data_IF_603712138851
#
_entry.id   IF_603712138851
#
_cell.length_a   1.000
_cell.length_b   1.000
_cell.length_c   1.000
_cell.angle_alpha   90.00
_cell.angle_beta   90.00
_cell.angle_gamma   90.00
#
_symmetry.space_group_name_H-M   'P 1'
#
loop_
_entity.id
_entity.type
_entity.pdbx_description
1 polymer ?
#
# COMPACT_ATOMS: atom_id res chain seq x y z
N UNK A 1 -2.73 -2.80 -11.11
CA UNK A 1 -2.16 -2.45 -9.38
C UNK A 1 -3.28 -2.66 -8.68
N UNK A 2 -2.99 -3.12 -7.65
CA UNK A 2 -3.55 -3.67 -6.60
C UNK A 2 -3.22 -2.58 -5.22
N UNK A 3 -4.17 -1.75 -4.46
CA UNK A 3 -4.14 -1.54 -2.92
C UNK A 3 -4.71 -1.83 -2.03
N UNK A 4 -3.97 -1.73 -1.07
CA UNK A 4 -4.48 -2.59 0.34
C UNK A 4 -5.14 -1.48 1.16
N UNK A 5 -6.10 -0.83 1.44
CA UNK A 5 -5.86 0.47 2.84
C UNK A 5 -6.66 -0.35 4.12
N UNK A 6 -7.23 0.58 4.82
CA UNK A 6 -7.82 0.06 6.34
C UNK A 6 -9.39 -0.25 6.17
N UNK A 7 -9.80 0.40 5.25
CA UNK A 7 -11.16 -0.08 4.78
C UNK A 7 -11.75 0.06 3.71
N UNK A 8 -10.76 -0.05 2.24
CA UNK A 8 -11.17 -0.32 1.27
C UNK A 8 -9.53 -0.75 0.72
N UNK A 9 -9.85 -1.71 -0.45
CA UNK A 9 -8.52 -2.13 -1.10
C UNK A 9 -9.22 -1.62 -2.76
N UNK A 10 -8.34 -1.08 -3.27
CA UNK A 10 -8.66 -0.77 -5.27
C UNK A 10 -7.81 -2.15 -5.76
N UNK A 11 -8.23 -1.87 -7.03
CA UNK A 11 -7.64 -2.41 -8.61
C UNK A 11 -7.99 -1.42 -9.22
N UNK A 12 -6.72 -1.32 -10.33
CA UNK A 12 -6.36 -0.53 -11.53
C UNK A 12 -5.67 -1.21 -12.10
N UNK A 13 -6.22 -1.08 -13.66
CA UNK A 13 -5.66 -1.71 -14.77
C UNK A 13 -5.11 -0.16 -15.53
N UNK A 14 -4.25 -0.38 -15.49
CA UNK A 14 -2.86 1.15 -16.52
C UNK A 14 -2.25 0.79 -17.53
N UNK A 15 -2.41 0.94 -18.32
CA UNK A 15 -1.30 1.03 -19.31
C UNK A 15 -0.17 1.87 -19.27
N UNK A 16 1.18 1.23 -20.13
CA UNK A 16 2.55 1.58 -19.89
C UNK A 16 2.68 2.36 -19.47
N UNK A 17 2.05 3.66 -20.17
CA UNK A 17 1.91 4.99 -20.11
C UNK A 17 1.54 5.63 -18.75
N UNK A 18 0.91 4.88 -17.92
CA UNK A 18 0.04 5.27 -16.63
C UNK A 18 -1.19 5.83 -16.85
N UNK A 19 -1.58 5.52 -17.98
CA UNK A 19 -3.20 5.86 -18.29
C UNK A 19 -3.91 5.40 -17.34
N UNK A 20 -4.91 5.46 -16.81
CA UNK A 20 -5.54 4.39 -16.45
C UNK A 20 -6.78 4.17 -16.90
N UNK A 21 -6.90 2.43 -17.65
CA UNK A 21 -8.01 1.78 -18.25
C UNK A 21 -9.13 1.62 -16.91
N UNK A 22 -9.60 1.52 -15.97
CA UNK A 22 -10.56 0.93 -15.45
C UNK A 22 -10.02 0.92 -13.32
N UNK A 23 -10.66 1.24 -12.73
CA UNK A 23 -10.54 1.08 -11.46
C UNK A 23 -11.78 0.59 -11.11
N UNK A 24 -11.66 0.05 -9.84
CA UNK A 24 -12.77 -0.64 -8.92
C UNK A 24 -12.13 -0.27 -7.80
N UNK A 25 -13.18 -0.55 -6.34
CA UNK A 25 -12.95 -0.51 -5.24
C UNK A 25 -14.13 -1.71 -4.47
N UNK A 26 -13.04 -2.39 -3.43
CA UNK A 26 -13.89 -3.28 -2.81
C UNK A 26 -13.74 -2.56 -1.20
N UNK A 27 -15.11 -2.36 -0.28
CA UNK A 27 -15.11 -1.79 1.21
C UNK A 27 -15.09 -2.56 2.18
N UNK A 28 -14.99 -2.41 3.30
CA UNK A 28 -14.52 -3.58 4.18
C UNK A 28 -14.57 -2.52 5.58
N UNK A 29 -15.12 -3.11 7.05
CA UNK A 29 -14.74 -2.49 7.63
C UNK A 29 -13.42 -2.78 8.23
N UNK A 30 -12.71 -4.11 7.73
CA UNK A 30 -11.75 -4.35 8.78
C UNK A 30 -11.28 -5.46 7.42
N UNK A 31 -10.01 -5.37 7.07
CA UNK A 31 -9.88 -6.75 5.99
C UNK A 31 -9.14 -7.83 6.51
N UNK A 32 -9.81 -8.11 6.63
CA UNK A 32 -10.21 -10.09 6.76
C UNK A 32 -9.14 -10.91 5.59
N UNK A 33 -8.08 -11.47 6.17
CA UNK A 33 -7.46 -12.02 5.02
C UNK A 33 -7.60 -12.62 3.61
N UNK A 34 -8.29 -13.94 4.45
CA UNK A 34 -8.75 -15.42 3.16
C UNK A 34 -9.88 -14.21 2.18
N UNK A 35 -11.04 -13.65 3.14
CA UNK A 35 -11.91 -12.63 2.33
C UNK A 35 -11.71 -11.47 1.21
N UNK A 36 -10.78 -10.77 1.93
CA UNK A 36 -10.11 -9.86 0.79
C UNK A 36 -9.00 -10.55 -0.27
N UNK A 37 -8.38 -11.57 0.44
CA UNK A 37 -7.42 -12.28 -0.82
C UNK A 37 -8.15 -12.66 -1.91
N UNK A 38 -9.41 -13.24 -2.01
CA UNK A 38 -10.27 -13.97 -2.87
C UNK A 38 -10.77 -13.00 -3.14
N UNK A 39 -11.65 -11.90 -3.04
CA UNK A 39 -12.34 -11.16 -3.35
C UNK A 39 -11.43 -10.41 -4.37
N UNK A 40 -10.10 -9.74 -3.81
CA UNK A 40 -9.10 -9.11 -4.62
C UNK A 40 -8.98 -10.27 -6.25
N UNK A 41 -8.31 -11.24 -5.63
CA UNK A 41 -8.53 -12.52 -6.84
C UNK A 41 -9.72 -12.25 -7.89
N UNK A 42 -10.36 -12.42 -7.61
CA UNK A 42 -11.89 -12.66 -8.48
C UNK A 42 -11.76 -11.58 -8.72
N UNK A 43 -11.64 -9.87 -8.13
CA UNK A 43 -12.04 -8.64 -8.94
C UNK A 43 -10.88 -8.42 -10.02
N UNK A 44 -9.63 -9.06 -9.68
CA UNK A 44 -8.41 -9.01 -10.83
C UNK A 44 -8.60 -9.55 -12.02
N UNK A 45 -8.96 -10.93 -11.74
CA UNK A 45 -9.58 -11.27 -12.63
C UNK A 45 -10.10 -11.17 -13.64
N UNK A 46 -11.76 -10.45 -13.24
CA UNK A 46 -12.76 -10.15 -13.86
C UNK A 46 -11.71 -8.46 -14.97
N UNK A 47 -11.65 -7.98 -13.93
CA UNK A 47 -10.65 -6.65 -14.72
C UNK A 47 -9.61 -7.45 -15.84
N UNK A 48 -8.94 -8.22 -15.51
CA UNK A 48 -8.48 -8.53 -16.94
C UNK A 48 -8.74 -9.27 -18.04
N UNK A 49 -9.66 -10.03 -17.83
CA UNK A 49 -10.91 -10.38 -18.36
C UNK A 49 -11.77 -9.70 -19.37
N UNK A 50 -11.76 -8.27 -18.93
CA UNK A 50 -12.71 -7.05 -19.37
C UNK A 50 -11.68 -6.29 -20.76
N UNK A 51 -10.50 -7.00 -20.64
CA UNK A 51 -9.66 -5.82 -21.49
C UNK A 51 -9.81 -6.21 -22.77
N UNK A 52 -9.67 -5.77 -23.56
CA UNK A 52 -9.29 -5.91 -24.71
C UNK A 52 -8.23 -7.55 -25.45
N UNK A 53 -8.37 -8.09 -25.91
CA UNK A 53 -7.95 -9.38 -26.32
C UNK A 53 -5.83 -9.02 -26.37
N UNK A 54 -5.31 -8.32 -26.88
CA UNK A 54 -4.80 -7.73 -27.45
C UNK A 54 -3.86 -7.10 -25.67
N UNK A 55 -4.58 -5.88 -25.07
CA UNK A 55 -3.99 -5.67 -24.28
C UNK A 55 -3.77 -6.78 -22.92
N UNK A 56 -4.79 -7.86 -23.02
CA UNK A 56 -4.73 -8.70 -21.73
C UNK A 56 -3.55 -9.72 -22.29
N UNK A 57 -3.26 -9.48 -22.92
CA UNK A 57 -2.35 -10.92 -23.26
C UNK A 57 -0.98 -10.34 -23.78
N UNK A 58 -1.10 -8.73 -23.19
CA UNK A 58 0.58 -7.69 -23.07
C UNK A 58 0.93 -7.39 -21.26
N UNK A 59 0.09 -7.74 -20.62
CA UNK A 59 -0.11 -7.41 -19.30
C UNK A 59 1.24 -7.86 -18.58
N UNK A 60 1.94 -6.93 -18.01
CA UNK A 60 3.85 -7.25 -17.89
C UNK A 60 3.70 -7.66 -16.26
N UNK A 61 2.79 -7.31 -15.43
CA UNK A 61 2.91 -7.85 -13.90
C UNK A 61 1.81 -6.71 -13.23
N UNK A 62 1.62 -7.22 -11.68
CA UNK A 62 0.57 -6.55 -11.15
C UNK A 62 1.66 -6.03 -10.19
N UNK A 63 1.28 -4.71 -9.99
CA UNK A 63 2.18 -4.11 -8.57
C UNK A 63 0.95 -4.04 -7.51
N UNK A 64 1.50 -4.30 -5.87
CA UNK A 64 0.84 -4.71 -5.19
C UNK A 64 1.50 -3.19 -3.92
N UNK A 65 0.51 -2.64 -3.43
CA UNK A 65 1.01 -1.72 -2.40
C UNK A 65 0.19 -1.91 -1.11
N UNK A 66 0.77 -2.68 -0.52
CA UNK A 66 -0.10 -2.91 1.12
C UNK A 66 0.99 -2.22 2.26
N UNK A 67 0.08 -2.15 3.27
CA UNK A 67 0.96 -1.64 4.49
C UNK A 67 1.47 -2.52 5.35
N UNK A 68 2.64 -2.30 6.20
CA UNK A 68 3.12 -2.78 6.94
C UNK A 68 2.42 -3.59 7.91
N UNK A 69 2.76 -4.88 8.75
CA UNK A 69 2.16 -5.06 9.85
C UNK A 69 0.24 -4.81 10.00
N UNK A 70 0.06 -5.28 9.05
CA UNK A 70 -1.71 -5.70 9.10
C UNK A 70 -2.00 -6.05 10.56
N UNK A 71 -1.87 -7.10 10.90
CA UNK A 71 -2.43 -7.48 12.02
C UNK A 71 -2.14 -7.10 13.17
N UNK A 72 -1.27 -5.69 13.15
CA UNK A 72 -1.47 -4.96 13.98
C UNK A 72 -2.53 -3.94 14.65
N UNK A 73 -3.04 -3.79 13.81
CA UNK A 73 -4.52 -2.92 13.64
C UNK A 73 -5.77 -3.20 14.23
N UNK A 74 -5.77 -4.14 15.00
CA UNK A 74 -7.44 -4.51 15.53
C UNK A 74 -7.61 -3.52 15.83
N UNK A 75 -6.66 -3.02 17.12
CA UNK A 75 -7.39 -1.59 18.28
C UNK A 75 -7.75 -0.40 17.01
N UNK A 76 -6.97 -0.40 16.04
CA UNK A 76 -7.28 1.11 14.79
C UNK A 76 -8.44 0.84 13.99
N UNK A 77 -8.91 -0.58 13.86
CA UNK A 77 -10.01 -0.58 12.85
C UNK A 77 -11.07 -0.95 13.58
N UNK A 78 -10.77 -1.21 14.95
CA UNK A 78 -12.31 -1.83 15.35
C UNK A 78 -11.90 -2.94 15.18
N UNK A 79 -11.39 -4.36 14.70
CA UNK A 79 -11.65 -5.83 14.48
C UNK A 79 -11.50 -6.17 15.70
N UNK A 80 -12.28 -7.45 15.57
CA UNK A 80 -12.40 -8.42 16.76
C UNK A 80 -11.02 -8.92 16.97
N UNK A 81 -10.78 -9.17 18.29
CA UNK A 81 -9.37 -9.71 19.01
C UNK A 81 -9.26 -10.95 17.74
N UNK A 82 -7.94 -11.29 17.03
CA UNK A 82 -7.43 -12.08 16.06
C UNK A 82 -8.13 -12.26 14.76
N UNK A 83 -9.11 -11.12 14.77
CA UNK A 83 -9.46 -11.10 13.06
C UNK A 83 -8.61 -10.73 12.09
N UNK A 84 -7.21 -10.55 12.44
CA UNK A 84 -6.70 -10.01 11.50
C UNK A 84 -5.15 -10.67 11.94
N UNK A 85 -5.33 -11.68 12.85
CA UNK A 85 -4.06 -12.40 12.84
C UNK A 85 -3.54 -13.26 11.63
N UNK A 86 -4.41 -13.51 11.08
CA UNK A 86 -3.53 -14.13 9.62
C UNK A 86 -2.64 -13.64 8.39
N UNK A 87 -2.93 -12.26 8.80
CA UNK A 87 -2.09 -11.48 8.34
C UNK A 87 -0.27 -11.37 8.57
N UNK A 88 -0.15 -11.69 9.71
CA UNK A 88 1.06 -12.18 10.21
C UNK A 88 1.62 -12.59 9.59
N UNK A 89 1.48 -14.05 8.96
CA UNK A 89 2.38 -14.56 8.50
C UNK A 89 1.61 -15.31 7.24
N UNK A 90 0.78 -14.28 6.15
CA UNK A 90 -0.10 -14.27 5.11
C UNK A 90 1.60 -14.08 4.29
N UNK A 91 1.04 -14.93 2.81
CA UNK A 91 1.90 -15.03 1.60
C UNK A 91 1.07 -14.23 0.74
N UNK A 92 0.67 -13.06 0.91
CA UNK A 92 -0.13 -12.71 -0.15
C UNK A 92 0.21 -12.06 -1.60
N UNK A 93 1.55 -11.77 -1.40
CA UNK A 93 2.23 -11.69 -2.51
C UNK A 93 2.28 -12.87 -4.04
N UNK A 94 2.65 -14.09 -2.94
CA UNK A 94 2.92 -15.55 -3.47
C UNK A 94 1.00 -15.62 -4.06
N UNK A 95 0.26 -15.75 -2.49
CA UNK A 95 -1.28 -15.49 -3.48
C UNK A 95 -1.95 -15.22 -4.60
N UNK A 96 -1.46 -13.96 -4.64
CA UNK A 96 -2.05 -13.73 -5.84
C UNK A 96 -0.84 -13.82 -7.28
N UNK A 97 0.24 -14.02 -7.14
CA UNK A 97 1.55 -14.46 -8.45
C UNK A 97 0.59 -16.00 -8.70
N UNK A 98 0.37 -17.41 -7.82
CA UNK A 98 -0.23 -18.10 -8.24
C UNK A 98 -1.83 -18.13 -9.03
N UNK A 99 -2.46 -17.68 -8.42
CA UNK A 99 -4.06 -16.97 -8.41
C UNK A 99 -4.06 -16.32 -9.93
N UNK A 100 -3.16 -14.94 -10.36
CA UNK A 100 -3.52 -14.63 -11.26
C UNK A 100 -2.39 -15.43 -12.72
N UNK A 101 -1.42 -16.02 -12.08
CA UNK A 101 0.04 -16.75 -13.26
C UNK A 101 0.20 -15.24 -13.36
N UNK A 102 0.79 -14.47 -12.87
CA UNK A 102 1.66 -13.24 -13.18
C UNK A 102 2.28 -12.77 -12.36
N UNK A 103 3.54 -12.15 -12.06
CA UNK A 103 4.43 -11.43 -11.23
C UNK A 103 3.88 -10.50 -11.21
N UNK A 104 3.89 -10.53 -9.17
CA UNK A 104 3.72 -9.45 -8.38
C UNK A 104 4.44 -8.67 -7.86
N UNK A 105 4.82 -7.61 -7.82
CA UNK A 105 6.40 -7.00 -7.34
C UNK A 105 5.05 -5.72 -6.30
N UNK A 106 5.55 -6.46 -4.71
CA UNK A 106 5.39 -5.49 -3.52
C UNK A 106 6.01 -4.72 -3.39
N UNK A 107 5.57 -3.72 -2.75
CA UNK A 107 6.10 -2.22 -2.33
C UNK A 107 4.83 -2.05 -0.83
N UNK A 108 5.46 -1.35 0.06
CA UNK A 108 4.92 -0.81 1.19
C UNK A 108 3.86 0.54 0.97
N UNK A 109 2.69 0.64 1.02
CA UNK A 109 1.77 2.04 0.50
C UNK A 109 2.16 2.96 0.39
N UNK A 110 2.86 3.59 1.36
CA UNK A 110 3.31 5.08 1.60
C UNK A 110 5.09 5.17 0.29
N UNK A 111 5.46 4.27 0.64
CA UNK A 111 6.38 3.92 -0.95
C UNK A 111 6.23 4.12 -2.07
N UNK A 112 5.26 3.41 -2.23
CA UNK A 112 4.79 2.86 -3.40
C UNK A 112 3.86 5.12 -4.23
N UNK A 113 2.80 5.75 -3.13
CA UNK A 113 2.86 6.88 -2.94
C UNK A 113 4.01 7.73 -3.40
N UNK A 114 5.69 7.34 -2.44
CA UNK A 114 6.63 8.58 -3.01
C UNK A 114 6.84 7.99 -4.49
N UNK A 115 6.58 6.37 -4.76
CA UNK A 115 7.30 6.45 -6.27
C UNK A 115 5.95 7.13 -7.46
N UNK A 116 4.70 7.38 -7.04
CA UNK A 116 3.87 7.86 -8.03
C UNK A 116 3.96 9.19 -8.00
N UNK A 117 4.64 9.39 -6.57
CA UNK A 117 5.19 11.01 -6.75
C UNK A 117 6.49 11.40 -8.07
N UNK A 118 7.48 10.57 -7.53
CA UNK A 118 8.10 10.74 -8.54
C UNK A 118 8.16 10.38 -9.69
N UNK A 119 7.26 9.89 -10.49
CA UNK A 119 7.24 9.37 -11.62
C UNK A 119 6.26 10.61 -12.45
N UNK A 120 5.25 10.68 -11.44
CA UNK A 120 3.97 11.33 -12.18
C UNK A 120 3.32 12.38 -11.25
N UNK A 121 3.91 12.80 -10.30
CA UNK A 121 3.60 13.88 -9.33
C UNK A 121 4.66 15.18 -9.13
N UNK A 122 4.89 15.93 -8.12
CA UNK A 122 5.75 16.84 -7.88
C UNK A 122 6.60 16.51 -7.67
N UNK A 123 7.40 15.38 -7.62
CA UNK A 123 8.73 14.98 -7.30
C UNK A 123 9.61 14.76 -8.55
N UNK A 124 9.01 14.33 -10.05
CA UNK A 124 9.40 14.35 -11.15
C UNK A 124 10.56 15.12 -11.50
N UNK A 125 10.84 16.31 -11.02
CA UNK A 125 11.90 17.64 -11.21
C UNK A 125 12.64 17.59 -9.91
N UNK A 126 12.85 16.38 -9.02
CA UNK A 126 13.22 16.76 -8.01
C UNK A 126 14.30 15.63 -8.08
N UNK A 127 15.81 16.00 -7.50
CA UNK A 127 16.52 14.71 -7.59
C UNK A 127 16.87 14.32 -6.24
N UNK A 128 16.18 14.38 -5.20
CA UNK A 128 15.59 14.09 -4.38
C UNK A 128 14.65 14.85 -3.28
N UNK A 129 14.02 13.73 -2.13
CA UNK A 129 12.85 14.19 -1.79
C UNK A 129 12.47 13.39 -0.71
N UNK A 130 11.83 14.18 0.11
CA UNK A 130 11.06 13.36 1.55
C UNK A 130 9.37 13.29 0.83
N UNK A 131 8.84 12.90 1.08
CA UNK A 131 7.09 11.78 0.17
C UNK A 131 6.73 11.92 2.07
N UNK A 132 5.76 12.71 2.28
CA UNK A 132 4.58 12.57 3.33
C UNK A 132 3.46 12.40 3.03
N UNK A 133 2.85 10.91 3.59
CA UNK A 133 2.09 10.29 3.56
C UNK A 133 1.09 10.50 4.51
N UNK A 134 0.04 11.31 4.25
CA UNK A 134 -0.78 11.50 5.50
C UNK A 134 -2.01 10.72 5.57
N UNK A 135 -1.95 9.41 6.11
CA UNK A 135 -3.34 8.67 5.93
C UNK A 135 -3.78 8.10 7.54
N UNK A 136 -4.30 6.93 7.64
CA UNK A 136 -4.73 6.61 8.58
C UNK A 136 -3.92 6.77 9.36
N UNK A 137 -2.27 6.16 9.43
CA UNK A 137 -1.65 6.51 9.80
C UNK A 137 -0.63 7.22 9.16
N UNK A 138 -0.08 8.10 9.53
CA UNK A 138 1.33 9.11 8.92
C UNK A 138 2.47 8.32 8.45
N UNK A 139 2.83 8.14 7.42
CA UNK A 139 4.00 7.43 7.21
C UNK A 139 4.78 8.33 5.66
N UNK A 140 5.75 7.47 5.19
CA UNK A 140 6.05 8.14 4.00
C UNK A 140 6.98 7.26 3.20
N UNK A 141 8.44 8.31 2.02
CA UNK A 141 9.33 7.29 1.33
C UNK A 141 10.34 8.63 1.23
N UNK A 142 11.22 7.82 0.71
CA UNK A 142 12.25 8.95 0.31
C UNK A 142 12.86 8.48 -0.93
N UNK A 143 12.82 9.24 -1.38
CA UNK A 143 13.55 9.07 -3.29
C UNK A 143 14.84 10.29 -2.91
N UNK A 144 15.95 9.16 -3.56
CA UNK A 144 17.53 9.27 -3.93
C UNK A 144 17.59 9.52 -5.18
N UNK A 145 18.09 10.25 -6.17
CA UNK A 145 17.76 10.24 -7.54
C UNK A 145 16.44 10.27 -7.80
N UNK A 146 16.56 9.09 -8.65
CA UNK A 146 15.55 8.76 -9.76
C UNK A 146 15.07 7.37 -9.38
N UNK A 147 14.90 7.05 -7.92
CA UNK A 147 14.39 6.34 -7.12
C UNK A 147 13.58 5.86 -5.84
N UNK A 148 13.01 5.62 -5.22
CA UNK A 148 12.33 5.79 -3.98
C UNK A 148 13.78 4.63 -3.59
N UNK A 149 14.08 5.16 -2.12
CA UNK A 149 15.09 4.10 -1.73
C UNK A 149 14.29 3.58 -0.09
N UNK A 150 14.34 2.51 -0.17
CA UNK A 150 13.72 1.69 0.74
C UNK A 150 14.56 1.12 1.99
N UNK A 151 15.63 1.45 1.69
CA UNK A 151 17.15 1.14 2.61
C UNK A 151 17.58 -0.72 2.92
N UNK A 152 18.06 -0.96 3.88
CA UNK A 152 18.20 -2.47 3.69
C UNK A 152 16.74 -3.17 4.88
N UNK A 153 15.91 -2.61 5.04
CA UNK A 153 15.25 -3.60 6.05
C UNK A 153 13.14 -3.11 5.32
N UNK A 154 13.29 -1.72 3.98
CA UNK A 154 12.29 -1.72 3.68
C UNK A 154 11.72 -0.65 4.10
N UNK A 155 12.15 -0.01 4.91
CA UNK A 155 11.41 1.12 6.20
C UNK A 155 12.62 2.63 6.30
N UNK A 156 13.47 2.49 5.23
CA UNK A 156 13.61 4.03 5.19
C UNK A 156 12.65 5.14 5.47
N UNK A 157 11.73 5.21 4.52
CA UNK A 157 10.28 6.00 4.72
C UNK A 157 9.64 5.81 5.87
N UNK A 158 10.06 4.92 7.09
CA UNK A 158 9.27 5.08 8.37
C UNK A 158 9.41 5.86 9.38
N UNK A 159 8.68 7.34 8.58
CA UNK A 159 8.45 8.44 9.06
C UNK A 159 7.71 8.73 10.25
N UNK A 160 6.39 7.67 10.20
CA UNK A 160 5.26 7.82 11.24
C UNK A 160 6.40 6.86 12.90
N UNK A 161 7.26 6.39 12.50
CA UNK A 161 8.00 5.82 13.45
C UNK A 161 8.74 6.94 14.38
N UNK A 162 9.11 7.60 13.66
CA UNK A 162 10.26 8.94 14.21
C UNK A 162 10.09 9.20 15.46
N UNK A 163 11.10 9.53 16.62
CA UNK A 163 10.27 9.68 18.16
C UNK A 163 10.33 10.90 17.67
N UNK A 164 9.05 11.38 19.12
CA UNK A 164 8.70 12.91 19.17
C UNK A 164 8.82 12.82 20.50
N UNK A 165 9.35 14.30 20.88
CA UNK A 165 8.87 15.08 22.20
C UNK A 165 8.31 15.99 22.14
N UNK A 166 7.42 16.67 22.57
CA UNK A 166 6.56 17.52 22.96
C UNK A 166 6.55 17.81 24.41
N UNK A 167 6.81 19.54 24.09
CA UNK A 167 7.10 20.05 25.63
C UNK A 167 6.29 19.94 26.65
N UNK A 168 7.16 19.23 27.54
CA UNK A 168 6.42 18.97 28.75
C UNK A 168 5.70 17.50 28.70
N UNK A 169 6.08 17.14 27.89
CA UNK A 169 5.52 15.31 28.22
C UNK A 169 7.01 14.70 28.06
N UNK A 170 6.66 13.38 29.97
CA UNK A 170 7.83 12.83 30.06
C UNK A 170 8.36 11.56 29.28
N UNK A 171 7.35 11.27 28.45
CA UNK A 171 7.39 9.71 27.78
C UNK A 171 7.81 10.46 26.25
N UNK A 172 8.81 9.49 25.49
CA UNK A 172 8.87 9.94 24.04
C UNK A 172 7.77 9.03 23.69
N UNK A 173 6.94 9.38 22.16
CA UNK A 173 6.04 9.12 21.77
C UNK A 173 6.51 8.80 19.73
N UNK A 174 5.91 8.48 19.51
CA UNK A 174 6.21 8.53 17.56
C UNK A 174 5.53 9.61 17.23
N UNK A 175 5.90 9.94 16.06
CA UNK A 175 5.61 11.00 15.28
C UNK A 175 3.90 10.56 14.65
N UNK A 176 3.74 9.38 14.42
CA UNK A 176 2.26 8.60 14.63
C UNK A 176 1.46 8.95 15.37
N UNK A 177 1.43 8.95 16.26
CA UNK A 177 0.57 9.37 17.54
C UNK A 177 -0.08 10.60 17.40
N UNK A 178 0.64 11.63 16.70
CA UNK A 178 0.25 12.93 17.00
C UNK A 178 -0.12 13.35 15.47
N UNK A 179 0.02 12.76 14.45
CA UNK A 179 -0.13 13.27 12.96
C UNK A 179 -0.31 12.32 11.92
N UNK A 180 -1.34 11.55 12.95
CA UNK A 180 -2.11 10.27 11.86
C UNK A 180 -3.67 11.09 12.05
N UNK A 181 -4.25 10.67 10.78
CA UNK A 181 -5.58 10.87 10.86
C UNK A 181 -6.77 9.97 11.75
N UNK A 182 -6.44 8.85 11.92
CA UNK A 182 -6.75 7.69 12.86
C UNK A 182 -7.01 8.53 14.07
N UNK A 183 -6.60 9.80 14.83
CA UNK A 183 -6.33 10.33 16.15
C UNK A 183 -7.43 11.55 16.14
N UNK A 184 -8.17 11.65 14.60
CA UNK A 184 -8.93 12.99 14.34
C UNK A 184 -10.35 12.33 14.74
#
# INVERSE_FOLDING_TARGET
GIKVGRRSAEVTTMALDYSIIEHRSLRYDYPVYHTLRDDLINLTKRLISELPSEQSKSLQGVGLAIPDALWSWETTTGAPQGAMAEWEHATFREDLEIALNTPVAEMNDANAACLASLRLGGGRNLSSFVYFYVGTFIGGGLALGDQVFEGLAGNAGAIGSLPTHLSGERKTSQLLDYASIHIL
#
